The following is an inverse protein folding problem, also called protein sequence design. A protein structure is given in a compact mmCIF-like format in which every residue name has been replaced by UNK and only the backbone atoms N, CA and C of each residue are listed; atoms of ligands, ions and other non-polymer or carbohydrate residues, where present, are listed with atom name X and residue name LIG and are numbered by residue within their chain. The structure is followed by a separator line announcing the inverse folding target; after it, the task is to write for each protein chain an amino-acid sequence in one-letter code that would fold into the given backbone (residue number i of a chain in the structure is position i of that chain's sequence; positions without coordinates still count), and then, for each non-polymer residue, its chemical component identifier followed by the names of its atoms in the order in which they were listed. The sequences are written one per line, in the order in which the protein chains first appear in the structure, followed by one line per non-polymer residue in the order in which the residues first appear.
data_IF_173468948977
#
_entry.id   IF_173468948977
#
_cell.length_a   1.000
_cell.length_b   1.000
_cell.length_c   1.000
_cell.angle_alpha   90.00
_cell.angle_beta   90.00
_cell.angle_gamma   90.00
#
_symmetry.space_group_name_H-M   'P 1'
#
loop_
_entity.id
_entity.type
_entity.pdbx_description
1 polymer ?
#
# COMPACT_ATOMS: atom_id res chain seq x y z
N UNK A 1 -10.47 1.97 5.86
CA UNK A 1 -9.76 3.02 6.47
C UNK A 1 -8.38 3.73 5.42
N UNK A 2 -7.44 2.55 6.09
CA UNK A 2 -6.20 2.24 5.84
C UNK A 2 -5.90 2.40 4.47
N UNK A 3 -6.96 1.49 3.28
CA UNK A 3 -6.92 1.38 1.52
C UNK A 3 -7.16 2.73 1.31
N UNK A 4 -8.12 3.59 1.69
CA UNK A 4 -8.87 4.69 1.35
C UNK A 4 -7.59 5.73 1.37
N UNK A 5 -7.06 5.50 2.31
CA UNK A 5 -5.51 6.97 3.04
C UNK A 5 -4.91 6.58 1.81
N UNK A 6 -4.22 5.07 2.04
CA UNK A 6 -3.44 4.64 0.74
C UNK A 6 -3.58 4.97 -0.81
N UNK A 7 -5.13 4.78 -1.19
CA UNK A 7 -5.27 5.44 -2.71
C UNK A 7 -5.56 7.11 -2.99
N UNK A 8 -5.68 7.81 -1.86
CA UNK A 8 -5.30 9.40 -1.71
C UNK A 8 -3.89 9.71 -1.57
N UNK A 9 -3.43 8.88 -1.45
CA UNK A 9 -1.65 9.20 -1.21
C UNK A 9 -0.95 8.79 -2.82
N UNK A 10 -1.78 8.39 -3.85
CA UNK A 10 -1.12 8.05 -5.15
C UNK A 10 -1.16 9.57 -5.89
N UNK A 11 -0.40 9.97 -6.15
CA UNK A 11 -0.22 11.33 -7.09
C UNK A 11 -0.71 11.14 -8.30
N UNK A 12 -1.20 12.30 -9.17
CA UNK A 12 -1.55 12.03 -10.61
C UNK A 12 -0.70 12.15 -11.42
N UNK A 13 -0.41 10.95 -12.70
CA UNK A 13 0.42 10.36 -12.98
C UNK A 13 0.31 10.61 -14.68
N UNK A 14 1.01 10.23 -15.38
CA UNK A 14 0.95 10.62 -16.77
C UNK A 14 1.03 9.21 -17.21
N UNK A 15 1.31 8.96 -18.70
CA UNK A 15 1.47 7.18 -19.71
C UNK A 15 2.87 6.97 -19.37
N UNK A 16 3.95 7.34 -19.15
CA UNK A 16 5.22 7.40 -18.77
C UNK A 16 5.16 6.24 -17.66
N UNK A 17 4.80 6.42 -16.39
CA UNK A 17 5.05 5.98 -15.49
C UNK A 17 3.85 5.09 -15.18
N UNK A 18 2.91 5.33 -15.43
CA UNK A 18 1.32 4.41 -15.48
C UNK A 18 1.88 2.42 -14.84
N UNK A 19 2.73 2.12 -16.14
CA UNK A 19 2.75 0.91 -15.67
C UNK A 19 3.73 0.64 -14.11
N UNK A 20 4.23 1.31 -14.05
CA UNK A 20 4.72 1.15 -12.62
C UNK A 20 4.06 1.54 -11.42
N UNK A 21 3.05 2.49 -11.51
CA UNK A 21 1.54 2.67 -10.51
C UNK A 21 0.54 1.60 -10.53
N UNK A 22 0.87 0.68 -11.76
CA UNK A 22 -0.27 -0.71 -11.85
C UNK A 22 0.56 -1.54 -11.33
N UNK A 23 2.14 -1.70 -11.00
CA UNK A 23 2.21 -3.14 -10.37
C UNK A 23 2.59 -2.41 -9.07
N UNK A 24 2.44 -1.40 -8.11
CA UNK A 24 2.46 -0.80 -6.72
C UNK A 24 1.23 -1.43 -6.48
N UNK A 25 -0.12 -1.34 -7.61
CA UNK A 25 -1.52 -1.90 -7.28
C UNK A 25 -1.76 -3.10 -7.47
N UNK A 26 -0.66 -4.00 -8.51
CA UNK A 26 -0.89 -4.96 -8.18
C UNK A 26 -0.50 -6.43 -6.90
N UNK A 27 0.65 -5.38 -6.58
CA UNK A 27 1.42 -5.69 -4.91
C UNK A 27 -0.04 -5.45 -3.89
N UNK A 28 -0.36 -4.26 -4.06
CA UNK A 28 -1.87 -4.38 -2.80
C UNK A 28 -2.90 -4.74 -2.96
N UNK A 29 -2.93 -5.92 -4.13
CA UNK A 29 -4.07 -7.00 -4.57
C UNK A 29 -5.02 -5.97 -5.33
N UNK A 30 -5.28 -4.65 -5.68
CA UNK A 30 -5.82 -3.71 -5.82
C UNK A 30 -6.04 -4.10 -7.78
N UNK A 31 -5.16 -4.89 -8.05
CA UNK A 31 -4.96 -5.04 -9.64
C UNK A 31 -4.40 -6.76 -9.55
N UNK A 32 -5.42 -7.79 -10.35
CA UNK A 32 -4.79 -9.22 -11.19
C UNK A 32 -3.59 -8.51 -11.86
N UNK A 33 -3.21 -9.86 -11.97
CA UNK A 33 -1.87 -10.34 -12.84
C UNK A 33 -1.82 -9.66 -14.28
N UNK A 34 -2.85 -9.75 -14.90
CA UNK A 34 -3.52 -8.78 -16.42
C UNK A 34 -3.26 -7.45 -15.86
N UNK A 35 -2.76 -6.89 -14.50
CA UNK A 35 -3.66 -5.62 -14.10
C UNK A 35 -4.66 -4.78 -14.46
N UNK A 36 -6.15 -5.55 -14.45
CA UNK A 36 -7.03 -5.17 -14.48
C UNK A 36 -7.27 -4.81 -13.29
N UNK A 37 -8.21 -3.91 -12.60
CA UNK A 37 -8.54 -3.70 -11.52
C UNK A 37 -9.71 -4.65 -11.05
N UNK A 38 -9.56 -5.07 -9.90
CA UNK A 38 -9.86 -6.26 -9.24
C UNK A 38 -11.01 -5.80 -7.95
N UNK A 39 -12.06 -6.24 -7.56
CA UNK A 39 -12.42 -6.21 -6.35
C UNK A 39 -11.89 -7.33 -5.28
N UNK A 40 -10.61 -6.80 -4.83
CA UNK A 40 -10.00 -7.62 -4.07
C UNK A 40 -9.99 -7.15 -2.34
N UNK A 41 -9.49 -8.43 -1.06
CA UNK A 41 -9.54 -7.56 -0.19
C UNK A 41 -7.53 -6.89 -0.31
N UNK A 42 -7.58 -5.80 0.04
CA UNK A 42 -6.05 -5.81 1.04
C UNK A 42 -5.16 -6.64 1.32
N UNK A 43 -3.62 -7.01 1.38
CA UNK A 43 -3.03 -8.13 1.64
C UNK A 43 -3.27 -7.81 3.70
N UNK A 44 -2.45 -8.70 4.34
CA UNK A 44 -2.80 -8.64 6.05
C UNK A 44 -3.02 -7.05 6.36
N UNK A 45 -2.70 -6.20 6.02
CA UNK A 45 -2.07 -4.93 6.32
C UNK A 45 -1.20 -5.20 7.51
N UNK A 46 -0.58 -6.17 8.10
CA UNK A 46 0.44 -6.22 9.29
C UNK A 46 0.69 -5.27 9.85
N UNK A 47 1.79 -4.17 9.26
CA UNK A 47 2.60 -3.23 9.25
C UNK A 47 1.83 -1.59 9.66
N UNK A 48 0.54 -1.11 8.91
CA UNK A 48 -0.36 -0.47 9.39
C UNK A 48 -1.52 -0.34 10.66
N UNK A 49 -1.44 -2.07 10.82
CA UNK A 49 -2.28 -2.46 12.05
C UNK A 49 -1.56 -2.09 13.85
N UNK A 50 0.09 -2.97 13.17
CA UNK A 50 0.73 -2.62 14.36
C UNK A 50 1.18 -1.10 14.57
N UNK A 51 1.05 -0.52 13.67
CA UNK A 51 0.99 1.08 13.58
C UNK A 51 0.30 1.61 14.24
N UNK A 52 -1.60 1.62 13.86
CA UNK A 52 -2.33 2.15 14.74
C UNK A 52 -2.34 1.67 16.27
N UNK A 53 -2.02 0.34 16.24
CA UNK A 53 -2.31 -0.30 17.47
C UNK A 53 -1.20 0.31 18.46
N UNK A 54 0.34 0.40 18.13
CA UNK A 54 1.16 1.43 18.75
C UNK A 54 0.64 2.34 19.11
N UNK A 55 0.12 3.54 18.08
CA UNK A 55 -0.64 4.81 18.60
C UNK A 55 -1.54 4.68 19.67
N UNK A 56 -2.66 4.00 19.79
CA UNK A 56 -3.39 3.74 20.64
C UNK A 56 -3.04 3.44 22.10
N UNK A 57 -1.43 2.25 22.16
CA UNK A 57 -1.46 2.27 23.28
C UNK A 57 -0.92 3.12 24.19
N UNK A 58 -0.28 4.07 23.73
CA UNK A 58 -0.10 5.16 24.55
C UNK A 58 -0.75 6.67 24.65
N UNK A 59 -2.02 6.14 24.35
CA UNK A 59 -3.23 7.19 24.40
C UNK A 59 -3.36 8.06 23.46
N UNK A 60 -2.41 7.75 21.87
CA UNK A 60 -2.95 8.66 20.79
C UNK A 60 -3.89 8.30 20.01
N UNK A 61 -4.62 9.46 19.24
CA UNK A 61 -5.47 9.31 18.04
C UNK A 61 -4.97 8.21 16.83
N UNK A 62 -5.76 7.28 16.67
CA UNK A 62 -4.97 6.46 15.39
C UNK A 62 -5.58 7.50 14.19
N UNK A 63 -6.62 7.99 14.38
CA UNK A 63 -6.93 8.75 12.87
C UNK A 63 -5.66 9.50 12.65
N UNK A 64 -4.61 10.36 13.51
CA UNK A 64 -4.09 10.94 13.36
C UNK A 64 -2.98 10.40 12.88
N UNK A 65 -2.80 8.85 13.34
CA UNK A 65 -1.47 7.82 12.48
C UNK A 65 -1.90 7.12 11.21
N UNK A 66 -3.51 7.55 10.65
CA UNK A 66 -3.58 6.65 9.81
C UNK A 66 -2.39 7.51 8.27
N UNK A 67 -2.22 8.45 8.49
CA UNK A 67 -0.85 8.36 7.16
C UNK A 67 0.38 8.11 7.48
N UNK A 68 0.65 7.90 8.21
CA UNK A 68 2.20 7.21 8.46
C UNK A 68 1.39 5.65 8.56
N UNK A 69 0.89 5.10 8.84
CA UNK A 69 0.23 3.57 8.39
C UNK A 69 0.27 3.43 7.62
N UNK A 70 -0.61 4.09 6.45
CA UNK A 70 -0.55 4.11 4.99
C UNK A 70 0.90 4.51 4.41
N UNK A 71 1.57 5.08 4.74
CA UNK A 71 2.89 5.09 4.26
C UNK A 71 3.66 4.08 4.60
N UNK A 72 4.15 3.99 5.86
CA UNK A 72 4.64 2.63 6.23
C UNK A 72 4.22 0.87 4.64
N UNK A 73 2.83 1.04 4.45
CA UNK A 73 2.30 -0.05 3.77
C UNK A 73 3.07 0.22 2.22
N UNK A 74 2.90 1.59 2.14
CA UNK A 74 3.41 1.78 0.59
C UNK A 74 5.02 1.58 0.92
N UNK A 75 5.45 2.09 1.31
CA UNK A 75 6.87 1.70 1.63
C UNK A 75 6.88 0.40 1.54
N UNK A 76 6.63 -0.83 2.01
CA UNK A 76 6.93 -1.92 2.42
C UNK A 76 6.28 -2.66 0.88
N UNK A 77 5.43 -2.18 0.23
CA UNK A 77 4.87 -2.49 -1.15
C UNK A 77 5.66 -2.01 -2.36
N UNK A 78 6.74 -0.97 -2.32
CA UNK A 78 8.17 -0.35 -2.58
C UNK A 78 8.68 -1.86 -2.78
N UNK A 79 9.49 -2.42 -1.33
CA UNK A 79 10.92 -3.17 -1.29
C UNK A 79 10.02 -4.83 -2.27
N UNK A 80 8.53 -4.79 -1.97
CA UNK A 80 8.08 -6.69 -2.76
C UNK A 80 7.66 -6.15 -3.99
N UNK A 81 8.46 -5.22 -4.93
CA UNK A 81 8.38 -5.20 -6.27
C UNK A 81 9.97 -5.07 -6.45
N UNK A 82 10.62 -4.38 -5.99
CA UNK A 82 12.16 -4.52 -5.86
C UNK A 82 12.45 -6.33 -5.67
N UNK A 83 12.23 -6.40 -4.69
CA UNK A 83 12.15 -7.92 -4.09
C UNK A 83 11.91 -8.87 -5.15
N UNK A 84 10.81 -8.78 -6.03
CA UNK A 84 10.33 -9.91 -6.84
C UNK A 84 11.32 -9.78 -8.14
N UNK A 85 11.42 -8.13 -8.52
CA UNK A 85 13.01 -8.53 -9.49
C UNK A 85 14.13 -8.76 -9.21
N UNK A 86 14.88 -8.49 -7.83
CA UNK A 86 15.77 -9.27 -7.73
C UNK A 86 15.67 -10.93 -7.86
N UNK A 87 14.73 -11.60 -7.06
CA UNK A 87 14.72 -12.75 -6.57
C UNK A 87 13.75 -13.69 -8.56
N UNK A 88 13.38 -12.85 -9.15
CA UNK A 88 13.19 -13.47 -10.70
C UNK A 88 11.59 -13.62 -10.28
N UNK A 89 10.85 -13.48 -9.49
CA UNK A 89 9.57 -13.88 -9.08
C UNK A 89 8.41 -13.31 -9.76
#
# INVERSE_FOLDING_TARGET
MIDATMAAAFPPYDDQVRAFYRMLEYQLGWRNECLQRQVATSGKLIRPRLCLLACRLVGGDERRALPVAAAVELLHNFTLVHDDIQDQS
#
